data_IF_698430287673
#
_entry.id   IF_698430287673
#
_cell.length_a   1.000
_cell.length_b   1.000
_cell.length_c   1.000
_cell.angle_alpha   90.00
_cell.angle_beta   90.00
_cell.angle_gamma   90.00
#
_symmetry.space_group_name_H-M   'P 1'
#
loop_
_entity.id
_entity.type
_entity.pdbx_description
1 polymer ?
#
# COMPACT_ATOMS: atom_id res chain seq x y z
N UNK A 1 30.81 -38.32 -64.86
CA UNK A 1 31.51 -39.47 -63.48
C UNK A 1 29.89 -39.47 -63.09
N UNK A 2 29.15 -40.65 -62.81
CA UNK A 2 28.64 -40.97 -61.81
C UNK A 2 27.98 -40.57 -60.49
N UNK A 3 27.17 -40.31 -59.63
CA UNK A 3 25.81 -40.98 -59.79
C UNK A 3 25.44 -40.65 -58.40
N UNK A 4 24.12 -39.92 -58.71
CA UNK A 4 23.42 -39.83 -57.75
C UNK A 4 22.28 -40.77 -56.53
N UNK A 5 22.43 -41.03 -55.72
CA UNK A 5 21.70 -41.92 -54.78
C UNK A 5 20.34 -40.48 -54.00
N UNK A 6 19.59 -40.65 -54.74
CA UNK A 6 18.11 -40.32 -53.97
C UNK A 6 17.42 -41.73 -53.04
N UNK A 7 16.99 -41.31 -52.34
CA UNK A 7 15.72 -41.98 -51.22
C UNK A 7 15.09 -41.18 -50.85
N UNK A 8 14.24 -41.16 -51.51
CA UNK A 8 12.95 -40.53 -51.12
C UNK A 8 11.63 -41.05 -51.05
N UNK A 9 10.87 -41.07 -49.66
CA UNK A 9 8.71 -41.38 -49.52
C UNK A 9 8.86 -40.39 -49.00
N UNK A 10 7.78 -39.63 -48.63
CA UNK A 10 6.63 -39.11 -49.45
C UNK A 10 5.51 -39.44 -48.43
N UNK A 11 4.51 -38.85 -47.91
CA UNK A 11 3.06 -39.10 -47.55
C UNK A 11 2.58 -37.85 -47.48
N UNK A 12 1.74 -36.85 -48.24
CA UNK A 12 0.33 -36.57 -48.62
C UNK A 12 -0.50 -37.07 -48.21
N UNK A 13 -1.54 -35.89 -47.93
CA UNK A 13 -2.33 -34.97 -48.57
C UNK A 13 -3.48 -34.75 -47.63
N UNK A 14 -3.97 -33.16 -47.43
CA UNK A 14 -5.07 -32.55 -48.13
C UNK A 14 -6.36 -31.87 -47.13
N UNK A 15 -6.38 -30.42 -47.61
CA UNK A 15 -7.89 -30.23 -47.06
C UNK A 15 -8.74 -30.34 -46.07
N UNK A 16 -9.60 -28.93 -45.25
CA UNK A 16 -10.28 -28.34 -45.72
C UNK A 16 -12.21 -28.19 -45.31
N UNK A 17 -12.45 -27.91 -44.74
CA UNK A 17 -13.11 -26.44 -44.95
C UNK A 17 -13.78 -25.67 -43.89
N UNK A 18 -14.08 -24.52 -44.64
CA UNK A 18 -14.84 -23.24 -44.32
C UNK A 18 -16.20 -23.32 -44.24
N UNK A 19 -16.59 -22.62 -43.05
CA UNK A 19 -18.34 -22.29 -42.83
C UNK A 19 -18.21 -20.62 -42.30
N UNK A 20 -18.87 -20.28 -42.98
CA UNK A 20 -19.35 -18.40 -42.51
C UNK A 20 -20.55 -18.35 -41.79
N UNK A 21 -20.75 -17.77 -41.28
CA UNK A 21 -21.88 -16.44 -41.62
C UNK A 21 -22.93 -15.88 -40.11
N UNK A 22 -22.73 -14.72 -40.63
CA UNK A 22 -23.88 -13.35 -40.08
C UNK A 22 -24.36 -13.84 -38.94
N UNK A 23 -24.62 -12.50 -38.07
CA UNK A 23 -25.72 -11.59 -37.91
C UNK A 23 -25.54 -10.46 -37.02
N UNK A 24 -25.19 -9.28 -37.58
CA UNK A 24 -25.76 -8.48 -36.59
C UNK A 24 -26.53 -8.16 -35.55
N UNK A 25 -26.49 -7.57 -34.43
CA UNK A 25 -27.28 -7.07 -33.46
C UNK A 25 -26.95 -5.77 -33.28
N UNK A 26 -27.24 -4.36 -33.81
CA UNK A 26 -27.40 -3.12 -33.15
C UNK A 26 -27.29 -2.89 -31.51
N UNK A 27 -26.61 -2.23 -31.08
CA UNK A 27 -26.68 -2.22 -29.34
C UNK A 27 -26.32 -0.82 -29.45
N UNK A 28 -27.45 0.19 -29.63
CA UNK A 28 -26.89 1.62 -28.66
C UNK A 28 -26.30 2.02 -27.69
N UNK A 29 -25.36 3.04 -28.25
CA UNK A 29 -24.47 3.34 -27.01
C UNK A 29 -25.57 4.32 -25.84
N UNK A 30 -25.56 3.46 -24.57
CA UNK A 30 -26.62 4.25 -23.46
C UNK A 30 -25.56 5.04 -22.97
N UNK A 31 -26.52 6.24 -23.04
CA UNK A 31 -26.36 7.62 -21.72
C UNK A 31 -27.36 6.99 -20.99
N UNK A 32 -26.41 6.44 -19.52
CA UNK A 32 -27.49 5.98 -18.66
C UNK A 32 -26.52 5.68 -17.60
N UNK A 33 -26.84 6.44 -16.13
CA UNK A 33 -26.85 5.46 -15.02
C UNK A 33 -25.49 5.73 -14.17
N UNK A 34 -25.27 6.70 -13.37
CA UNK A 34 -25.10 6.36 -11.62
C UNK A 34 -24.03 5.52 -11.49
N UNK A 35 -22.70 5.44 -11.04
CA UNK A 35 -21.86 4.66 -10.41
C UNK A 35 -20.75 5.38 -10.42
N UNK A 36 -20.86 6.73 -9.26
CA UNK A 36 -19.07 6.94 -8.49
C UNK A 36 -18.89 6.16 -7.13
N UNK A 37 -18.48 5.32 -7.97
CA UNK A 37 -18.46 3.94 -6.70
C UNK A 37 -17.40 3.12 -6.84
N UNK A 38 -16.05 3.46 -6.39
CA UNK A 38 -14.91 2.59 -6.15
C UNK A 38 -13.78 2.89 -7.12
N UNK A 39 -12.65 3.26 -6.26
CA UNK A 39 -11.49 2.88 -6.84
C UNK A 39 -10.19 3.96 -6.95
N UNK A 40 -10.32 4.65 -5.97
CA UNK A 40 -9.24 5.94 -5.85
C UNK A 40 -8.38 5.83 -4.01
N UNK A 41 -8.13 4.88 -3.63
CA UNK A 41 -6.94 4.56 -2.77
C UNK A 41 -5.33 4.17 -3.84
N UNK A 42 -5.61 5.11 -4.70
CA UNK A 42 -4.32 5.11 -5.62
C UNK A 42 -3.35 6.20 -5.47
N UNK A 43 -3.35 6.37 -4.01
CA UNK A 43 -1.85 7.58 -4.01
C UNK A 43 -0.73 6.76 -3.67
N UNK A 44 -0.14 6.47 -4.80
CA UNK A 44 1.31 5.89 -4.88
C UNK A 44 1.96 6.49 -4.67
N UNK A 45 2.45 6.81 -2.96
CA UNK A 45 3.04 7.30 -1.97
C UNK A 45 3.10 6.82 -0.59
N UNK A 46 4.02 5.52 -0.45
CA UNK A 46 4.52 5.69 1.38
C UNK A 46 3.53 5.59 2.28
N UNK A 47 1.90 5.05 2.16
CA UNK A 47 1.64 5.48 2.95
C UNK A 47 1.89 4.16 3.88
N UNK A 48 2.35 5.00 5.22
CA UNK A 48 3.07 4.86 6.65
C UNK A 48 4.73 4.74 6.07
N UNK A 49 5.17 5.15 6.24
CA UNK A 49 6.86 5.64 5.34
C UNK A 49 7.74 5.43 7.08
N UNK A 50 8.64 4.45 6.90
CA UNK A 50 9.34 4.21 8.19
C UNK A 50 9.02 5.91 8.77
N UNK A 51 8.93 5.88 10.55
CA UNK A 51 9.33 6.54 11.32
C UNK A 51 9.35 8.49 11.08
N UNK A 52 8.84 8.55 9.98
CA UNK A 52 8.57 10.07 9.25
C UNK A 52 9.93 9.99 8.70
N UNK A 53 10.89 9.37 8.31
CA UNK A 53 11.82 8.84 7.62
C UNK A 53 12.21 10.26 6.32
N UNK A 54 10.44 10.52 5.46
CA UNK A 54 10.70 11.45 4.44
C UNK A 54 10.95 13.00 5.43
N UNK A 55 10.50 13.02 6.69
CA UNK A 55 10.85 14.20 7.27
C UNK A 55 12.72 14.71 7.73
N UNK A 56 13.19 13.13 8.35
CA UNK A 56 14.27 13.30 8.83
C UNK A 56 15.70 13.38 7.46
N UNK A 57 14.95 12.91 6.24
CA UNK A 57 15.31 12.73 5.09
C UNK A 57 15.37 14.04 4.23
N UNK A 58 14.73 15.31 5.20
CA UNK A 58 14.03 16.30 4.53
C UNK A 58 14.94 17.73 5.57
N UNK A 59 15.53 16.86 7.04
CA UNK A 59 16.25 17.68 7.09
C UNK A 59 17.96 17.89 6.65
N UNK A 60 18.25 19.17 6.30
CA UNK A 60 19.81 19.45 5.56
C UNK A 60 21.19 18.39 6.41
N UNK A 61 20.87 17.16 6.30
CA UNK A 61 21.54 16.37 6.92
C UNK A 61 23.01 16.20 5.90
N UNK A 62 24.25 16.46 6.37
CA UNK A 62 25.24 16.84 6.12
C UNK A 62 25.57 15.05 5.13
N UNK A 63 26.57 14.64 4.05
CA UNK A 63 26.61 13.22 3.74
C UNK A 63 27.17 12.41 4.76
N UNK A 64 28.25 12.96 5.35
CA UNK A 64 28.32 11.93 6.72
C UNK A 64 27.47 11.34 7.41
N UNK A 65 26.80 12.55 7.74
CA UNK A 65 25.34 12.15 8.49
C UNK A 65 24.19 11.47 7.66
N UNK A 66 24.01 11.49 6.41
CA UNK A 66 23.04 10.41 5.83
C UNK A 66 24.11 8.97 5.69
N UNK A 67 24.85 9.14 5.55
CA UNK A 67 26.02 7.39 5.82
C UNK A 67 25.98 6.88 6.95
N UNK A 68 26.00 7.55 8.13
CA UNK A 68 25.70 7.03 9.26
C UNK A 68 23.97 6.80 9.67
N UNK A 69 22.72 7.35 8.98
CA UNK A 69 21.84 7.42 9.44
C UNK A 69 21.47 5.97 8.27
N UNK A 70 22.24 5.87 7.07
CA UNK A 70 21.70 4.97 5.93
C UNK A 70 22.27 3.71 6.94
N UNK A 71 23.13 3.25 7.53
CA UNK A 71 23.76 2.23 8.31
C UNK A 71 23.07 1.70 9.00
N UNK A 72 22.43 2.60 10.03
CA UNK A 72 21.52 2.82 11.17
C UNK A 72 20.33 1.74 10.61
N UNK A 73 19.82 2.35 9.56
CA UNK A 73 18.62 1.82 8.61
C UNK A 73 18.48 0.58 8.40
N UNK A 74 20.05 0.13 7.30
CA UNK A 74 20.13 -1.15 7.23
C UNK A 74 19.77 -2.37 7.69
N UNK A 75 20.81 -1.75 9.25
CA UNK A 75 21.31 -2.60 10.41
C UNK A 75 19.50 -3.38 10.96
N UNK A 76 18.49 -2.56 10.66
CA UNK A 76 17.37 -3.22 11.42
C UNK A 76 16.16 -3.60 9.57
N UNK A 77 16.75 -2.76 8.55
CA UNK A 77 15.91 -3.38 7.42
C UNK A 77 15.42 -4.64 7.64
N UNK A 78 15.98 -5.77 7.98
CA UNK A 78 15.55 -7.31 7.73
C UNK A 78 14.05 -7.39 8.11
N UNK A 79 14.19 -7.30 9.99
CA UNK A 79 13.13 -7.42 11.27
C UNK A 79 12.53 -6.27 10.70
N UNK A 80 12.38 -4.94 10.43
CA UNK A 80 11.24 -4.09 9.80
C UNK A 80 10.38 -4.71 8.80
N UNK A 81 10.74 -5.02 7.40
CA UNK A 81 10.77 -5.76 6.09
C UNK A 81 9.63 -6.80 7.36
N UNK A 82 10.20 -7.87 7.74
CA UNK A 82 9.51 -9.04 7.99
C UNK A 82 8.34 -8.79 9.01
N UNK A 83 8.64 -7.70 9.89
CA UNK A 83 7.69 -7.10 10.75
C UNK A 83 6.48 -6.75 10.07
N UNK A 84 6.91 -5.81 9.15
CA UNK A 84 5.90 -5.27 7.94
C UNK A 84 4.95 -6.14 7.56
N UNK A 85 5.63 -6.90 6.62
CA UNK A 85 4.64 -8.05 6.03
C UNK A 85 3.52 -8.84 6.77
N UNK A 86 3.88 -9.23 8.20
CA UNK A 86 3.31 -9.92 9.36
C UNK A 86 2.06 -8.55 9.69
N UNK A 87 2.58 -7.52 9.77
CA UNK A 87 1.38 -6.20 10.50
C UNK A 87 0.38 -6.23 8.85
N UNK A 88 0.85 -6.33 7.32
CA UNK A 88 -0.04 -5.96 6.75
C UNK A 88 -1.20 -7.03 6.21
N UNK A 89 -0.81 -8.46 6.85
CA UNK A 89 -1.34 -9.39 6.52
C UNK A 89 -2.30 -9.52 7.96
N UNK A 90 -1.93 -8.91 9.23
CA UNK A 90 -3.16 -9.32 9.86
C UNK A 90 -4.41 -7.92 9.89
N UNK A 91 -3.76 -6.76 9.66
CA UNK A 91 -4.63 -6.11 9.44
C UNK A 91 -5.52 -6.11 8.27
N UNK A 92 -5.06 -6.75 7.03
CA UNK A 92 -6.26 -7.43 6.12
C UNK A 92 -7.09 -8.69 6.82
N UNK A 93 -6.96 -9.18 7.76
CA UNK A 93 -7.51 -10.02 8.64
C UNK A 93 -8.31 -9.43 9.38
N UNK A 94 -7.94 -8.09 10.00
CA UNK A 94 -9.01 -7.50 10.49
C UNK A 94 -10.16 -6.83 10.06
N UNK A 95 -9.30 -6.27 8.69
CA UNK A 95 -10.46 -5.24 7.56
C UNK A 95 -11.46 -6.24 7.67
N UNK A 96 -10.77 -7.88 6.85
CA UNK A 96 -11.78 -8.73 6.29
C UNK A 96 -13.39 -9.48 7.46
N UNK A 97 -12.46 -8.97 8.63
CA UNK A 97 -13.41 -9.67 9.85
C UNK A 97 -14.42 -8.58 10.15
N UNK A 98 -14.29 -7.55 9.84
CA UNK A 98 -15.01 -5.99 10.22
C UNK A 98 -15.67 -5.72 9.09
N UNK A 99 -15.40 -6.36 7.89
CA UNK A 99 -16.30 -6.27 6.50
C UNK A 99 -17.28 -7.65 5.76
N UNK A 100 -17.17 -8.62 7.05
CA UNK A 100 -17.45 -10.22 6.85
C UNK A 100 -19.05 -9.33 6.54
N UNK A 101 -19.92 -10.04 5.94
CA UNK A 101 -21.18 -10.21 5.85
C UNK A 101 -22.03 -10.41 6.65
N UNK A 102 -21.78 -11.06 7.93
CA UNK A 102 -22.70 -11.06 9.43
C UNK A 102 -21.46 -11.05 9.94
N UNK A 103 -22.05 -9.80 10.90
CA UNK A 103 -21.13 -9.48 12.19
C UNK A 103 -20.89 -10.68 13.62
N UNK A 104 -19.42 -10.50 13.46
CA UNK A 104 -19.18 -11.54 14.96
C UNK A 104 -18.48 -10.78 15.38
N UNK A 105 -18.30 -10.31 16.45
CA UNK A 105 -17.55 -9.16 17.28
C UNK A 105 -16.63 -10.22 18.57
N UNK A 106 -17.00 -11.56 18.13
CA UNK A 106 -15.40 -12.45 18.57
C UNK A 106 -14.57 -12.42 17.72
N UNK A 107 -15.33 -12.78 16.29
CA UNK A 107 -13.71 -12.74 15.44
C UNK A 107 -13.02 -11.27 15.38
N UNK A 108 -13.57 -10.23 15.04
CA UNK A 108 -13.16 -9.09 15.32
C UNK A 108 -12.21 -9.00 16.60
N UNK A 109 -12.81 -9.21 17.52
CA UNK A 109 -12.13 -9.31 18.91
C UNK A 109 -10.57 -10.01 18.95
N UNK A 110 -10.75 -11.61 17.54
CA UNK A 110 -9.25 -12.54 17.74
C UNK A 110 -8.44 -11.37 16.75
N UNK A 111 -9.15 -11.26 15.48
CA UNK A 111 -8.23 -10.47 14.94
C UNK A 111 -7.60 -9.27 14.96
N UNK A 112 -7.99 -8.68 15.91
CA UNK A 112 -7.50 -7.54 16.72
C UNK A 112 -6.44 -7.93 17.70
N UNK A 113 -6.62 -8.65 18.36
CA UNK A 113 -6.12 -9.44 19.50
C UNK A 113 -4.78 -10.24 18.85
N UNK A 114 -4.55 -10.37 17.76
CA UNK A 114 -3.50 -11.05 16.48
C UNK A 114 -2.70 -9.89 16.09
N UNK A 115 -3.18 -8.72 15.70
CA UNK A 115 -2.03 -7.30 15.24
C UNK A 115 -1.67 -6.64 16.46
N UNK A 116 -2.66 -6.61 18.00
CA UNK A 116 -2.03 -5.87 18.69
C UNK A 116 -0.37 -6.22 18.76
N UNK A 117 0.06 -7.03 19.12
CA UNK A 117 1.81 -7.59 19.63
C UNK A 117 2.43 -6.74 18.22
N UNK A 118 2.24 -7.22 17.28
CA UNK A 118 3.01 -7.06 16.07
C UNK A 118 3.20 -5.17 15.94
N UNK A 119 2.15 -4.54 16.68
CA UNK A 119 1.78 -2.88 16.60
C UNK A 119 2.93 -2.87 17.72
N UNK A 120 3.27 -3.34 18.64
CA UNK A 120 3.83 -3.10 19.31
C UNK A 120 5.63 -2.92 19.21
N UNK A 121 5.61 -4.53 18.63
CA UNK A 121 7.05 -5.20 18.17
C UNK A 121 7.64 -3.80 17.18
N UNK A 122 6.73 -3.48 16.31
CA UNK A 122 6.71 -2.48 15.81
C UNK A 122 7.04 -1.13 16.21
N UNK A 123 6.55 -0.32 16.99
CA UNK A 123 6.92 0.22 17.48
C UNK A 123 8.12 0.74 18.47
N UNK A 124 8.38 -0.35 19.30
CA UNK A 124 9.67 -0.51 19.62
C UNK A 124 10.68 -0.85 18.51
N UNK A 125 10.70 -1.10 17.61
CA UNK A 125 12.00 -1.11 16.27
C UNK A 125 11.81 -0.16 16.25
N UNK A 126 10.87 0.71 15.74
CA UNK A 126 11.33 2.50 15.88
C UNK A 126 11.63 2.91 16.69
N UNK A 127 11.34 2.70 17.89
CA UNK A 127 12.40 3.60 19.06
C UNK A 127 13.87 3.42 18.95
N UNK A 128 13.80 2.43 19.08
CA UNK A 128 15.39 1.55 18.43
C UNK A 128 15.79 2.37 17.50
N UNK A 129 15.85 2.43 16.15
CA UNK A 129 16.24 3.35 15.04
C UNK A 129 16.38 4.80 15.40
N UNK A 130 15.20 5.53 15.91
CA UNK A 130 14.53 6.44 16.80
C UNK A 130 16.62 6.99 17.64
N UNK A 131 16.68 6.20 18.65
CA UNK A 131 17.73 6.59 19.51
C UNK A 131 19.04 6.26 18.93
N UNK A 132 19.54 5.24 18.17
CA UNK A 132 20.41 5.72 17.58
C UNK A 132 20.83 6.80 16.12
N UNK A 133 20.01 6.89 15.81
CA UNK A 133 19.60 8.19 14.95
C UNK A 133 19.62 9.45 15.44
N UNK A 134 19.17 9.56 16.60
CA UNK A 134 19.30 11.01 17.36
C UNK A 134 20.53 11.85 17.51
N UNK A 135 21.63 10.26 18.09
CA UNK A 135 22.53 11.67 18.33
C UNK A 135 23.61 11.63 17.35
N UNK A 136 23.01 11.27 15.83
CA UNK A 136 23.81 11.94 14.41
C UNK A 136 23.64 13.12 14.28
N UNK A 137 22.35 13.42 14.49
CA UNK A 137 21.48 15.08 13.58
C UNK A 137 22.21 15.98 15.17
N UNK A 138 22.29 17.25 14.47
CA UNK A 138 22.41 18.33 15.46
C UNK A 138 21.36 18.85 15.98
N UNK A 139 21.56 19.66 17.10
CA UNK A 139 20.74 20.02 18.05
C UNK A 139 19.59 21.03 17.15
N UNK A 140 20.09 21.56 16.02
CA UNK A 140 19.23 22.78 15.27
C UNK A 140 18.18 21.56 14.70
N UNK A 141 18.83 20.88 13.56
CA UNK A 141 17.99 19.35 13.10
C UNK A 141 16.94 18.59 14.24
N UNK A 142 16.97 18.64 15.74
CA UNK A 142 16.52 18.06 16.21
C UNK A 142 15.48 18.99 16.39
N UNK A 143 15.64 20.34 17.02
CA UNK A 143 14.62 21.07 16.48
C UNK A 143 13.63 21.25 15.81
N UNK A 144 14.13 21.60 14.57
CA UNK A 144 13.29 21.55 13.19
C UNK A 144 12.73 20.00 12.67
N UNK A 145 12.95 19.38 13.24
CA UNK A 145 12.22 17.86 13.23
C UNK A 145 11.14 17.94 14.52
N UNK A 146 11.33 17.93 15.70
CA UNK A 146 10.17 18.47 15.92
C UNK A 146 8.86 19.49 16.37
N UNK A 147 9.33 20.90 15.82
CA UNK A 147 8.28 21.89 15.53
C UNK A 147 8.09 21.01 14.22
N UNK A 148 8.60 20.38 12.88
CA UNK A 148 7.58 19.59 11.73
C UNK A 148 6.76 18.66 12.07
N UNK A 149 7.07 18.01 13.33
CA UNK A 149 6.49 17.20 13.88
C UNK A 149 4.81 17.77 14.64
N UNK A 150 5.30 18.79 15.17
CA UNK A 150 4.10 19.65 15.83
C UNK A 150 3.49 19.91 14.79
N UNK A 151 3.72 20.31 13.55
CA UNK A 151 2.73 21.00 12.60
C UNK A 151 2.15 20.06 12.10
N UNK A 152 2.58 19.03 11.99
CA UNK A 152 1.79 17.57 11.35
C UNK A 152 0.92 17.36 11.95
N UNK A 153 1.09 17.37 13.23
CA UNK A 153 0.06 17.31 14.20
C UNK A 153 -0.67 17.63 14.16
N UNK A 154 -0.92 19.11 13.80
CA UNK A 154 -2.06 20.34 13.98
C UNK A 154 -2.57 20.04 13.02
N UNK A 155 -1.91 19.45 11.57
CA UNK A 155 -2.52 19.65 10.15
C UNK A 155 -3.56 17.92 10.34
N UNK A 156 -3.05 17.07 11.25
CA UNK A 156 -3.51 16.09 11.16
C UNK A 156 -5.24 16.14 12.08
N UNK A 157 -4.77 16.89 13.31
CA UNK A 157 -6.06 17.07 13.75
C UNK A 157 -7.37 18.10 12.98
N UNK A 158 -7.03 19.10 12.09
CA UNK A 158 -7.73 19.82 11.22
C UNK A 158 -8.37 18.85 10.43
N UNK A 159 -7.54 18.04 10.05
CA UNK A 159 -8.03 17.04 8.89
C UNK A 159 -9.50 15.96 9.44
N UNK A 160 -9.05 15.41 10.49
CA UNK A 160 -9.74 14.77 11.74
C UNK A 160 -11.15 15.30 11.58
N UNK A 161 -10.91 16.90 12.08
CA UNK A 161 -12.38 18.02 12.70
C UNK A 161 -13.39 17.78 10.93
N UNK A 162 -12.12 18.22 10.37
CA UNK A 162 -12.69 18.35 8.79
C UNK A 162 -13.44 17.19 8.49
N UNK A 163 -13.30 15.90 8.78
CA UNK A 163 -13.58 14.84 8.25
C UNK A 163 -14.93 14.41 9.53
N UNK A 164 -15.09 14.94 10.78
CA UNK A 164 -16.08 14.82 11.25
C UNK A 164 -17.37 16.02 11.32
N UNK A 165 -16.78 16.97 10.60
CA UNK A 165 -17.48 18.18 10.13
C UNK A 165 -18.29 17.80 9.11
N UNK A 166 -17.59 17.32 7.83
CA UNK A 166 -17.84 16.37 6.73
C UNK A 166 -19.44 15.56 7.01
N UNK A 167 -18.74 14.70 7.88
CA UNK A 167 -20.08 13.05 8.07
C UNK A 167 -21.02 13.89 9.05
N UNK A 168 -21.13 14.64 9.96
CA UNK A 168 -22.29 15.35 10.47
C UNK A 168 -23.08 16.25 9.67
N UNK A 169 -22.00 16.80 8.58
CA UNK A 169 -23.35 17.52 7.89
C UNK A 169 -24.12 16.67 6.85
N UNK A 170 -23.31 15.73 6.50
CA UNK A 170 -23.68 14.39 5.67
C UNK A 170 -25.18 13.42 6.15
N UNK A 171 -24.75 13.39 7.39
CA UNK A 171 -25.94 12.87 8.52
C UNK A 171 -27.33 13.98 8.56
N UNK A 172 -27.25 14.86 9.14
CA UNK A 172 -27.94 15.68 9.35
C UNK A 172 -28.86 16.44 7.86
N UNK A 173 -28.12 16.10 6.44
CA UNK A 173 -28.86 15.97 5.55
C UNK A 173 -29.25 14.64 5.13
N UNK A 174 -29.30 13.97 5.49
CA UNK A 174 -30.19 12.68 5.43
C UNK A 174 -30.90 11.90 6.55
N UNK A 175 -30.58 12.61 7.71
CA UNK A 175 -31.50 11.99 8.84
C UNK A 175 -32.78 12.90 8.99
N UNK A 176 -33.51 14.06 8.60
CA UNK A 176 -34.38 14.61 8.94
C UNK A 176 -35.45 14.63 7.71
#
# INVERSE_FOLDING_TARGET
MNGMKTLAVALVIIMVFAGSALAWGGGQHGKGGGGMGHGGFHGKGFGGGFMGFRMLMSLDLTDAQKTSVANVIAKYRDEMTANKEKLMEAREKLTDAILAEEFSETAVRQAAQELAPLKEEMAVLKAKVASEIRPILAPEQIALFEERRAEKKEMMKERIESRCSRMDAWLESNTN
#
